data_IF_915786448732
#
_entry.id   IF_915786448732
#
_cell.length_a   1.000
_cell.length_b   1.000
_cell.length_c   1.000
_cell.angle_alpha   90.00
_cell.angle_beta   90.00
_cell.angle_gamma   90.00
#
_symmetry.space_group_name_H-M   'P 1'
#
loop_
_entity.id
_entity.type
_entity.pdbx_description
1 polymer ?
#
# COMPACT_ATOMS: atom_id res chain seq x y z
N UNK A 1 18.88 9.60 -6.68
CA UNK A 1 17.22 10.27 -7.01
C UNK A 1 16.58 9.18 -6.23
N UNK A 2 16.01 8.55 -6.49
CA UNK A 2 14.71 8.47 -5.84
C UNK A 2 14.73 8.32 -3.74
N UNK A 3 16.16 7.62 -3.87
CA UNK A 3 16.34 8.18 -1.91
C UNK A 3 16.72 9.52 -1.63
N UNK A 4 17.31 10.24 -2.73
CA UNK A 4 17.45 11.55 -2.61
C UNK A 4 16.36 12.52 -1.66
N UNK A 5 15.44 12.15 -3.27
CA UNK A 5 13.76 12.75 -3.22
C UNK A 5 12.87 12.46 -2.44
N UNK A 6 12.85 11.10 -1.61
CA UNK A 6 12.23 10.29 -0.36
C UNK A 6 12.34 10.56 0.65
N UNK A 7 13.37 10.72 0.98
CA UNK A 7 14.76 10.80 2.43
C UNK A 7 14.27 9.46 2.66
N UNK A 8 14.44 8.36 2.17
CA UNK A 8 14.53 7.11 2.87
C UNK A 8 15.52 6.07 2.39
N UNK A 9 16.37 5.43 3.82
CA UNK A 9 17.58 4.94 3.28
C UNK A 9 18.10 3.71 2.24
N UNK A 10 16.86 3.06 1.39
CA UNK A 10 16.89 2.59 0.52
C UNK A 10 15.68 2.73 -0.53
N UNK A 11 16.13 2.45 -1.79
CA UNK A 11 15.17 1.73 -2.84
C UNK A 11 15.65 0.79 -3.84
N UNK A 12 14.60 0.05 -4.27
CA UNK A 12 14.69 -0.79 -5.41
C UNK A 12 15.34 -0.15 -6.66
N UNK A 13 15.45 -0.62 -7.74
CA UNK A 13 15.38 -0.61 -9.45
C UNK A 13 14.62 -0.04 -10.04
N UNK A 14 12.83 -0.62 -9.86
CA UNK A 14 11.94 0.04 -10.39
C UNK A 14 11.07 -0.74 -9.70
N UNK A 15 9.45 -0.73 -10.41
CA UNK A 15 8.43 -1.35 -10.39
C UNK A 15 7.50 -0.94 -11.45
N UNK A 16 6.70 -1.92 -11.65
CA UNK A 16 5.98 -1.48 -13.11
C UNK A 16 5.39 -0.86 -12.79
N UNK A 17 4.02 -0.43 -11.94
CA UNK A 17 3.39 1.31 -12.13
C UNK A 17 3.37 1.46 -10.26
N UNK A 18 2.55 2.09 -10.40
CA UNK A 18 2.37 3.09 -9.03
C UNK A 18 1.37 2.58 -8.27
N UNK A 19 0.08 1.86 -9.24
CA UNK A 19 -0.91 0.96 -8.47
C UNK A 19 -0.42 -0.49 -7.51
N UNK A 20 0.40 -0.81 -8.41
CA UNK A 20 1.21 -2.67 -8.19
C UNK A 20 2.48 -1.68 -6.97
N UNK A 21 2.75 -1.02 -7.39
CA UNK A 21 4.46 -0.82 -6.17
C UNK A 21 3.40 -0.58 -4.64
N UNK A 22 2.12 0.35 -4.95
CA UNK A 22 1.00 0.71 -3.62
C UNK A 22 1.08 -1.01 -3.19
N UNK A 23 0.75 -1.79 -3.97
CA UNK A 23 -0.20 -2.86 -3.35
C UNK A 23 1.16 -4.05 -2.59
N UNK A 24 2.67 -4.24 -3.43
CA UNK A 24 3.67 -4.63 -2.94
C UNK A 24 4.12 -3.68 -1.30
N UNK A 25 3.86 -2.70 -1.46
CA UNK A 25 4.13 -2.35 -0.40
C UNK A 25 2.89 -2.05 0.72
N UNK A 26 1.82 -2.49 0.53
CA UNK A 26 0.79 -3.29 1.31
C UNK A 26 1.11 -4.49 1.80
N UNK A 27 1.71 -5.58 0.91
CA UNK A 27 1.96 -6.99 1.40
C UNK A 27 3.66 -6.70 1.99
N UNK A 28 4.62 -5.81 2.04
CA UNK A 28 5.75 -5.52 2.86
C UNK A 28 5.22 -4.80 4.31
N UNK A 29 4.46 -4.16 4.60
CA UNK A 29 3.56 -3.88 5.84
C UNK A 29 2.89 -4.69 6.74
N UNK A 30 2.10 -5.66 5.66
CA UNK A 30 1.62 -6.85 6.75
C UNK A 30 2.71 -8.20 6.96
N UNK A 31 4.25 -7.68 5.90
CA UNK A 31 4.91 -8.83 6.42
C UNK A 31 5.71 -8.70 7.65
N UNK A 32 6.00 -7.25 7.83
CA UNK A 32 6.88 -6.37 9.00
C UNK A 32 6.19 -6.42 10.21
N UNK A 33 4.51 -6.54 9.93
CA UNK A 33 3.82 -6.06 11.41
C UNK A 33 3.53 -7.41 12.19
N UNK A 34 3.70 -6.59 13.26
CA UNK A 34 3.98 -7.48 14.68
C UNK A 34 2.36 -7.81 14.88
N UNK A 35 1.43 -6.82 14.41
CA UNK A 35 -0.13 -7.31 14.80
C UNK A 35 -0.98 -8.11 14.11
N UNK A 36 -2.12 -8.98 14.62
CA UNK A 36 -2.98 -9.72 14.15
C UNK A 36 -4.14 -9.04 13.20
N UNK A 37 -4.07 -7.89 13.06
CA UNK A 37 -5.17 -7.37 12.41
C UNK A 37 -4.86 -7.50 10.80
N UNK A 38 -6.06 -7.76 10.14
CA UNK A 38 -6.45 -8.03 8.97
C UNK A 38 -6.81 -7.02 8.20
N UNK A 39 -6.90 -5.96 8.78
CA UNK A 39 -7.22 -4.45 8.16
C UNK A 39 -6.31 -4.08 7.43
N UNK A 40 -6.52 -3.32 6.32
CA UNK A 40 -5.30 -2.62 5.65
C UNK A 40 -6.09 -1.16 5.50
N UNK A 41 -5.88 0.24 5.49
CA UNK A 41 -6.60 1.47 5.32
C UNK A 41 -5.76 1.74 4.17
N UNK A 42 -6.29 2.49 3.19
CA UNK A 42 -6.24 3.31 2.16
C UNK A 42 -7.17 4.46 1.91
N UNK A 43 -6.35 5.64 2.33
CA UNK A 43 -7.11 6.93 1.75
C UNK A 43 -7.58 6.89 0.56
N UNK A 44 -9.24 7.55 0.71
CA UNK A 44 -10.09 7.94 -0.56
C UNK A 44 -9.52 8.68 -1.53
N UNK A 45 -8.43 9.85 -0.71
CA UNK A 45 -8.26 10.12 -1.99
C UNK A 45 -6.87 9.70 -2.76
N UNK A 46 -6.21 8.51 -2.24
CA UNK A 46 -5.74 7.92 -3.23
C UNK A 46 -6.49 7.94 -4.61
N UNK A 47 -5.40 7.69 -5.82
CA UNK A 47 -5.63 7.56 -7.52
C UNK A 47 -6.77 6.56 -7.42
N UNK A 48 -8.14 6.36 -7.92
CA UNK A 48 -9.06 5.49 -8.25
C UNK A 48 -8.42 3.96 -8.53
N UNK A 49 -7.89 4.05 -9.94
CA UNK A 49 -6.44 3.09 -10.24
C UNK A 49 -5.98 2.34 -8.96
N UNK A 50 -5.26 3.24 -8.16
CA UNK A 50 -4.58 2.58 -6.88
C UNK A 50 -5.30 1.69 -6.36
N UNK A 51 -6.52 2.45 -5.71
CA UNK A 51 -7.49 1.82 -5.11
C UNK A 51 -8.22 0.55 -5.40
N UNK A 52 -8.17 0.45 -6.95
CA UNK A 52 -8.60 -0.65 -7.24
C UNK A 52 -7.89 -1.91 -7.01
N UNK A 53 -6.02 -1.62 -8.07
CA UNK A 53 -5.32 -2.53 -7.80
C UNK A 53 -4.85 -3.44 -6.30
N UNK A 54 -4.74 -2.55 -5.38
CA UNK A 54 -4.70 -2.72 -4.06
C UNK A 54 -5.71 -3.50 -3.51
N UNK A 55 -6.92 -3.11 -4.19
CA UNK A 55 -8.27 -4.05 -3.76
C UNK A 55 -8.14 -5.34 -4.22
N UNK A 56 -7.65 -5.54 -5.84
CA UNK A 56 -7.82 -6.88 -5.91
C UNK A 56 -6.08 -7.65 -5.86
N UNK A 57 -5.65 -7.07 -5.41
CA UNK A 57 -4.24 -7.64 -4.23
C UNK A 57 -4.81 -7.93 -2.82
N UNK A 58 -5.42 -7.46 -2.08
CA UNK A 58 -6.18 -7.48 -0.86
C UNK A 58 -6.77 -8.22 -1.06
N UNK A 59 -7.80 -8.57 -2.01
CA UNK A 59 -8.58 -10.28 -1.76
C UNK A 59 -7.73 -11.15 -2.58
N UNK A 60 -6.87 -11.28 -3.18
CA UNK A 60 -6.07 -12.23 -3.58
C UNK A 60 -5.32 -12.74 -2.03
N UNK A 61 -4.42 -11.81 -1.30
CA UNK A 61 -3.81 -12.13 -0.15
C UNK A 61 -4.78 -12.41 1.26
N UNK A 62 -6.23 -11.98 0.88
CA UNK A 62 -7.19 -11.99 2.20
C UNK A 62 -6.92 -11.29 2.88
N UNK A 63 -6.52 -9.69 2.76
CA UNK A 63 -6.81 -8.70 3.73
C UNK A 63 -8.37 -8.34 3.34
N UNK A 64 -8.25 -7.44 4.38
CA UNK A 64 -9.27 -6.31 4.39
C UNK A 64 -9.22 -5.10 4.20
N UNK A 65 -9.68 -4.29 3.05
CA UNK A 65 -9.26 -2.95 2.58
C UNK A 65 -10.50 -1.93 3.17
N UNK A 66 -9.82 -1.03 3.80
CA UNK A 66 -10.53 0.12 4.27
C UNK A 66 -10.39 0.84 3.47
N UNK A 67 -10.96 1.90 3.45
CA UNK A 67 -11.16 2.64 2.23
C UNK A 67 -12.15 4.13 2.76
N UNK A 68 -11.40 5.30 3.14
CA UNK A 68 -12.16 6.23 4.22
C UNK A 68 -11.12 7.57 3.93
N UNK A 69 -11.51 8.71 4.62
CA UNK A 69 -10.76 9.77 4.96
C UNK A 69 -9.21 10.20 6.18
N UNK A 70 -8.41 10.10 5.87
CA UNK A 70 -7.44 9.93 7.27
C UNK A 70 -7.77 10.85 8.22
N UNK A 71 -8.64 11.45 8.47
CA UNK A 71 -9.30 11.77 10.10
C UNK A 71 -10.19 10.67 10.43
N UNK A 72 -10.59 9.69 9.84
CA UNK A 72 -11.38 8.64 10.88
C UNK A 72 -10.08 7.62 11.19
N UNK A 73 -8.93 7.61 11.12
CA UNK A 73 -7.87 7.12 10.67
C UNK A 73 -7.46 6.51 12.71
#
# INVERSE_FOLDING_TARGET
MTIDLTGLDLANASLLDEATAAAEAMALAKRVSKSSSNLFFVDEHCHPQTISVVRTRAEGFGFELVVGGVDEL
#
